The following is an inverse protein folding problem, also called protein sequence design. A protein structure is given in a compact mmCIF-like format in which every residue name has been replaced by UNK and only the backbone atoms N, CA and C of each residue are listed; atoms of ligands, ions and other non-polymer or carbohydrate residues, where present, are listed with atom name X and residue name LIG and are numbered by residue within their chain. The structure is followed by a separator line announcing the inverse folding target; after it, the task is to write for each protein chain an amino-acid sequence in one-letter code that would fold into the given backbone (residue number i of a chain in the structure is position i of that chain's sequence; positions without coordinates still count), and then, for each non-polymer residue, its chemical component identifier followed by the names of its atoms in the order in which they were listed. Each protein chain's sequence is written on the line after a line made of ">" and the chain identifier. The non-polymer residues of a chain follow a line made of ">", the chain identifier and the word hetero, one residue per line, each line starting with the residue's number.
data_IF_398236574008
#
_entry.id   IF_398236574008
#
_cell.length_a   1.000
_cell.length_b   1.000
_cell.length_c   1.000
_cell.angle_alpha   90.00
_cell.angle_beta   90.00
_cell.angle_gamma   90.00
#
_symmetry.space_group_name_H-M   'P 1'
#
loop_
_entity.id
_entity.type
_entity.pdbx_description
1 polymer ?
#
# COMPACT_ATOMS: atom_id res chain seq x y z
N UNK A 1 -0.08 8.86 7.39
CA UNK A 1 1.08 8.40 6.81
C UNK A 1 1.23 6.96 7.68
N UNK A 2 1.39 7.29 8.97
CA UNK A 2 1.92 6.33 9.96
C UNK A 2 1.19 4.58 9.37
N UNK A 3 -0.30 4.55 9.24
CA UNK A 3 -0.78 3.54 9.47
C UNK A 3 -0.67 2.91 7.77
N UNK A 4 -0.79 3.71 7.01
CA UNK A 4 -0.47 3.25 5.39
C UNK A 4 1.19 2.69 5.10
N UNK A 5 2.03 3.58 5.44
CA UNK A 5 3.19 2.88 5.75
C UNK A 5 3.49 0.95 6.57
N UNK A 6 2.46 0.99 7.53
CA UNK A 6 2.74 -0.29 8.09
C UNK A 6 1.58 -1.62 7.29
N UNK A 7 0.26 -0.61 6.86
CA UNK A 7 0.17 -1.87 5.57
C UNK A 7 0.96 -2.43 4.47
N UNK A 8 1.88 -2.05 3.84
CA UNK A 8 3.24 -1.88 3.35
C UNK A 8 3.82 -2.68 3.85
N UNK A 9 4.83 -2.35 5.15
CA UNK A 9 5.82 -2.93 5.61
C UNK A 9 5.19 -4.01 6.36
N UNK A 10 3.81 -4.46 6.79
CA UNK A 10 3.51 -5.60 6.93
C UNK A 10 2.80 -6.98 6.64
N UNK A 11 3.00 -6.32 4.91
CA UNK A 11 2.06 -6.55 3.81
C UNK A 11 0.57 -7.06 3.91
N UNK A 12 -0.17 -5.69 4.44
CA UNK A 12 -1.95 -5.74 5.05
C UNK A 12 -2.00 -5.18 3.93
N UNK A 13 -2.19 -5.10 2.80
CA UNK A 13 -2.24 -4.11 1.54
C UNK A 13 -3.80 -4.08 1.68
N UNK A 14 -4.66 -5.33 1.77
CA UNK A 14 -5.74 -5.63 2.51
C UNK A 14 -6.61 -4.35 2.93
N UNK A 15 -5.61 -3.94 3.92
CA UNK A 15 -6.45 -3.20 4.52
C UNK A 15 -6.63 -1.42 3.72
N UNK A 16 -5.74 -1.47 3.22
CA UNK A 16 -5.61 0.00 2.38
C UNK A 16 -6.93 0.82 1.81
N UNK A 17 -7.88 0.00 1.08
CA UNK A 17 -9.10 0.61 1.13
C UNK A 17 -10.09 1.35 2.18
N UNK A 18 -9.42 0.75 3.55
CA UNK A 18 -10.50 1.08 4.55
C UNK A 18 -9.47 2.30 5.43
N UNK A 19 -8.22 2.23 5.56
CA UNK A 19 -7.46 3.19 5.82
C UNK A 19 -7.95 4.53 4.66
N UNK A 20 -8.23 4.14 3.69
CA UNK A 20 -8.41 5.21 2.53
C UNK A 20 -9.69 6.24 2.85
N UNK A 21 -10.71 5.11 2.80
CA UNK A 21 -12.28 5.64 3.54
C UNK A 21 -12.42 5.81 4.87
N UNK A 22 -11.33 5.82 6.14
CA UNK A 22 -11.66 6.64 6.94
C UNK A 22 -9.98 8.15 6.88
N UNK A 23 -9.26 8.37 6.03
CA UNK A 23 -8.35 9.58 5.77
C UNK A 23 -9.57 10.42 5.14
N UNK A 24 -10.26 9.62 4.24
CA UNK A 24 -10.96 10.43 3.20
C UNK A 24 -12.18 11.29 3.99
N UNK A 25 -12.29 11.11 4.78
CA UNK A 25 -13.46 11.22 5.79
C UNK A 25 -14.98 10.70 5.84
N UNK A 26 -15.93 11.06 6.13
CA UNK A 26 -17.33 10.45 6.02
C UNK A 26 -17.91 11.02 4.98
N UNK A 27 -17.85 12.49 4.88
CA UNK A 27 -18.13 13.98 3.89
C UNK A 27 -17.03 13.39 2.71
N UNK A 28 -16.28 12.81 2.72
CA UNK A 28 -15.12 12.95 1.56
C UNK A 28 -14.31 14.46 1.35
N UNK A 29 -14.47 14.96 2.06
CA UNK A 29 -13.54 16.37 2.05
C UNK A 29 -12.09 16.64 2.32
N UNK A 30 -11.83 15.36 2.70
CA UNK A 30 -10.61 15.43 2.74
C UNK A 30 -9.21 14.28 1.58
N UNK A 31 -10.27 14.02 0.43
CA UNK A 31 -9.86 13.33 -0.93
C UNK A 31 -9.36 14.44 -1.73
N UNK A 32 -8.13 13.91 -1.79
CA UNK A 32 -6.80 14.36 -3.15
C UNK A 32 -6.01 15.43 -2.44
N UNK A 33 -6.72 15.70 -0.83
CA UNK A 33 -6.47 17.08 0.02
C UNK A 33 -4.12 17.13 0.10
N UNK A 34 -3.96 16.02 0.29
CA UNK A 34 -2.37 15.89 0.51
C UNK A 34 -1.68 14.96 -0.52
N UNK A 35 -0.45 15.14 -0.94
CA UNK A 35 0.08 14.65 -1.79
C UNK A 35 0.83 13.19 -1.38
N UNK A 36 1.19 13.00 -0.19
CA UNK A 36 2.13 11.88 0.19
C UNK A 36 1.02 10.77 0.58
N UNK A 37 0.14 11.44 0.90
CA UNK A 37 -1.35 10.11 1.44
C UNK A 37 -1.86 9.74 -0.22
N UNK A 38 -2.10 10.75 -0.99
CA UNK A 38 -2.39 10.15 -1.80
C UNK A 38 -1.41 9.47 -3.18
N UNK A 39 -0.18 10.06 -2.83
CA UNK A 39 0.97 9.10 -3.68
C UNK A 39 1.23 7.85 -2.89
N UNK A 40 1.36 7.70 -2.00
CA UNK A 40 1.34 6.04 -1.36
C UNK A 40 0.12 5.18 -1.65
N UNK A 41 -0.80 6.19 -1.52
CA UNK A 41 -2.15 5.30 -1.89
C UNK A 41 -2.10 4.65 -3.18
N UNK A 42 -1.55 5.04 -4.18
CA UNK A 42 -2.00 4.82 -5.67
C UNK A 42 -0.62 3.81 -6.08
N UNK A 43 0.24 3.05 -4.83
CA UNK A 43 1.16 2.48 -5.19
C UNK A 43 0.44 0.72 -4.78
N UNK A 44 -1.01 1.29 -4.50
CA UNK A 44 -2.06 -0.05 -4.53
C UNK A 44 -3.18 -0.36 -5.55
N UNK A 45 -4.19 -1.40 -5.95
CA UNK A 45 -4.56 -1.32 -7.10
C UNK A 45 -6.17 -0.49 -7.03
N UNK A 46 -6.15 0.51 -6.46
CA UNK A 46 -6.83 1.42 -5.67
C UNK A 46 -7.43 2.61 -6.77
N UNK A 47 -8.50 3.32 -7.38
CA UNK A 47 -8.77 3.96 -8.01
C UNK A 47 -8.36 5.54 -6.68
N UNK A 48 -7.08 6.53 -6.99
CA UNK A 48 -6.70 7.41 -5.93
C UNK A 48 -6.73 8.98 -7.06
N UNK A 49 -6.42 9.72 -6.08
CA UNK A 49 -6.53 11.07 -6.87
C UNK A 49 -5.33 11.57 -6.45
N UNK A 50 -5.13 12.35 -8.02
CA UNK A 50 -3.90 13.16 -8.14
C UNK A 50 -3.88 14.28 -7.18
N UNK A 51 -2.57 14.91 -6.45
CA UNK A 51 -2.61 15.57 -5.22
C UNK A 51 -1.01 16.29 -5.64
N UNK A 52 -1.21 17.64 -5.49
CA UNK A 52 0.53 18.41 -5.72
C UNK A 52 0.61 19.28 -4.40
N UNK A 53 -0.22 19.15 -3.58
CA UNK A 53 -0.63 20.25 -2.15
C UNK A 53 0.09 19.07 -1.12
N UNK A 54 0.98 19.60 -0.56
CA UNK A 54 1.39 18.90 0.69
C UNK A 54 1.18 19.47 2.21
N UNK A 55 0.07 18.96 2.89
CA UNK A 55 -0.69 19.94 3.72
C UNK A 55 0.28 20.02 4.61
N UNK A 56 1.32 19.42 5.30
CA UNK A 56 2.10 19.44 6.56
C UNK A 56 3.30 19.36 6.03
N UNK A 57 4.18 20.90 5.94
CA UNK A 57 5.42 21.14 5.57
C UNK A 57 6.79 19.83 6.04
N UNK A 58 6.66 20.38 7.62
CA UNK A 58 7.58 19.69 8.90
C UNK A 58 6.90 18.47 9.39
N UNK A 59 7.13 17.04 9.42
CA UNK A 59 8.74 17.01 9.16
C UNK A 59 8.28 16.65 7.43
N UNK A 60 7.54 16.29 6.61
CA UNK A 60 7.46 15.08 5.64
C UNK A 60 7.83 16.23 4.40
N UNK A 61 8.30 17.75 4.18
CA UNK A 61 8.82 17.81 2.46
C UNK A 61 10.17 16.75 2.21
N UNK A 62 10.96 16.69 3.00
CA UNK A 62 11.90 15.94 2.76
C UNK A 62 11.65 14.57 2.14
N UNK A 63 10.39 13.41 2.77
CA UNK A 63 9.69 12.73 2.48
C UNK A 63 9.09 12.94 0.54
N UNK A 64 8.57 13.80 0.78
CA UNK A 64 7.66 14.25 -0.66
C UNK A 64 8.41 14.41 -1.68
N UNK A 65 10.02 14.95 -1.34
CA UNK A 65 10.98 15.23 -2.13
C UNK A 65 11.67 14.18 -2.67
N UNK A 66 11.23 12.46 -1.93
CA UNK A 66 12.06 11.56 -2.14
C UNK A 66 10.79 10.90 -3.05
N UNK A 67 9.73 10.79 -3.00
CA UNK A 67 8.78 10.15 -3.56
C UNK A 67 8.60 10.98 -5.16
N UNK A 68 9.09 12.55 -5.12
CA UNK A 68 8.97 12.79 -6.59
C UNK A 68 10.47 12.97 -7.11
N UNK A 69 11.21 12.13 -6.54
CA UNK A 69 12.54 11.73 -7.16
C UNK A 69 12.87 11.19 -8.44
N UNK A 70 13.16 11.52 -9.74
CA UNK A 70 13.70 10.83 -10.65
C UNK A 70 13.78 9.77 -10.91
N UNK A 71 14.99 9.29 -9.49
CA UNK A 71 16.04 8.06 -9.35
C UNK A 71 16.26 7.74 -7.78
N UNK A 72 16.61 6.04 -7.53
CA UNK A 72 16.33 5.92 -6.29
C UNK A 72 17.67 6.56 -5.43
N UNK A 73 18.86 7.25 -5.89
CA UNK A 73 20.15 7.48 -5.52
C UNK A 73 19.28 8.81 -4.85
N UNK A 74 18.83 9.57 -5.83
CA UNK A 74 18.28 10.90 -5.22
C UNK A 74 16.66 10.70 -4.17
N UNK A 75 16.29 10.03 -4.67
CA UNK A 75 15.49 9.36 -2.96
C UNK A 75 16.35 9.38 -2.19
N UNK A 76 17.05 8.47 -1.97
CA UNK A 76 18.02 8.43 -0.34
C UNK A 76 18.81 9.53 -0.36
N UNK A 77 18.97 10.09 -1.05
CA UNK A 77 19.40 11.63 -0.32
C UNK A 77 18.39 12.13 0.13
N UNK A 78 17.11 12.42 -0.13
CA UNK A 78 15.99 13.13 0.39
C UNK A 78 15.61 12.24 1.57
N UNK A 79 15.54 10.84 2.09
CA UNK A 79 15.26 10.09 2.95
C UNK A 79 16.42 10.20 4.06
N UNK A 80 17.75 10.27 3.64
CA UNK A 80 18.43 10.53 4.68
C UNK A 80 18.50 12.17 5.66
N UNK A 81 18.03 13.11 4.36
CA UNK A 81 17.77 14.43 5.34
C UNK A 81 16.52 14.64 6.19
N UNK A 82 15.58 13.67 5.68
CA UNK A 82 14.26 13.09 6.43
C UNK A 82 14.67 12.43 7.65
N UNK A 83 15.10 11.38 7.86
CA UNK A 83 15.24 10.65 8.93
C UNK A 83 16.50 11.47 9.92
N UNK A 84 17.34 12.50 9.12
CA UNK A 84 18.50 13.07 10.28
C UNK A 84 17.62 14.17 10.65
N UNK A 85 16.56 14.61 10.41
CA UNK A 85 15.68 15.67 11.03
C UNK A 85 14.67 15.30 11.73
N UNK A 86 14.18 14.37 11.64
CA UNK A 86 13.42 13.79 12.03
C UNK A 86 12.70 13.82 13.54
N UNK A 87 13.55 13.40 14.49
CA UNK A 87 13.30 13.61 16.13
C UNK A 87 13.14 15.53 16.06
N UNK A 88 13.91 15.76 15.73
CA UNK A 88 14.09 17.50 16.04
C UNK A 88 12.75 18.18 15.47
N UNK A 89 12.25 17.99 14.12
CA UNK A 89 11.24 18.51 13.27
C UNK A 89 10.25 17.77 14.10
N UNK A 90 9.86 17.02 14.43
CA UNK A 90 8.93 16.80 15.85
C UNK A 90 8.77 17.61 16.92
N UNK A 91 9.82 18.15 17.07
CA UNK A 91 9.49 19.28 18.23
C UNK A 91 8.27 19.78 18.65
N UNK A 92 7.50 20.00 17.28
CA UNK A 92 6.19 20.96 17.81
C UNK A 92 5.33 19.62 18.47
N UNK A 93 5.04 18.49 17.78
CA UNK A 93 4.26 17.48 17.82
C UNK A 93 4.00 16.92 19.47
N UNK A 94 2.72 16.85 19.92
CA UNK A 94 1.82 17.01 21.50
C UNK A 94 2.43 15.78 21.96
N UNK A 95 3.39 14.77 21.12
CA UNK A 95 4.02 13.49 21.75
C UNK A 95 5.40 13.52 21.63
N UNK A 96 6.01 14.71 21.62
CA UNK A 96 7.72 14.96 21.37
C UNK A 96 7.70 15.05 22.97
N UNK A 97 8.96 14.36 23.30
CA UNK A 97 9.39 13.80 24.71
C UNK A 97 8.69 13.05 25.30
N UNK A 98 7.75 12.37 25.03
CA UNK A 98 6.66 11.41 25.69
C UNK A 98 7.55 10.31 26.41
N UNK A 99 8.56 9.74 25.71
CA UNK A 99 9.36 9.01 26.18
C UNK A 99 10.53 9.10 27.73
N UNK A 100 9.73 10.87 27.52
CA UNK A 100 10.44 11.61 28.95
C UNK A 100 9.70 11.27 30.20
N UNK A 101 10.01 11.39 31.73
CA UNK A 101 8.88 11.63 32.59
C UNK A 101 8.13 12.54 32.75
N UNK A 102 7.05 12.88 32.80
CA UNK A 102 6.35 14.52 33.22
C UNK A 102 6.96 14.58 34.37
N UNK A 103 6.61 16.44 34.90
CA UNK A 103 6.49 17.16 36.29
C UNK A 103 6.30 16.13 37.76
N UNK A 104 5.23 14.79 36.81
CA UNK A 104 4.79 14.33 38.47
C UNK A 104 5.75 12.72 38.14
N UNK A 105 6.97 12.18 37.36
CA UNK A 105 7.36 11.44 37.02
C UNK A 105 7.05 10.40 36.63
N UNK A 106 6.05 10.61 35.92
CA UNK A 106 5.05 9.32 35.29
C UNK A 106 5.59 9.58 33.57
N UNK A 107 5.50 7.78 33.41
CA UNK A 107 5.88 7.24 32.36
C UNK A 107 4.52 7.20 31.48
N UNK A 108 3.72 7.66 30.28
CA UNK A 108 2.88 6.82 29.67
C UNK A 108 2.67 7.71 28.24
N UNK A 109 2.16 6.37 27.36
CA UNK A 109 2.09 7.06 25.81
C UNK A 109 2.94 6.78 24.69
N UNK A 110 4.78 6.66 25.16
CA UNK A 110 5.67 6.70 24.24
C UNK A 110 5.56 5.13 23.67
N UNK A 111 5.44 5.22 21.98
CA UNK A 111 5.52 4.17 21.49
C UNK A 111 6.39 4.00 20.62
N UNK A 112 7.85 4.69 20.67
CA UNK A 112 8.96 4.94 19.54
C UNK A 112 8.64 5.92 18.75
N UNK A 113 9.62 6.55 18.66
CA UNK A 113 9.83 7.77 16.95
C UNK A 113 9.87 6.80 15.80
N UNK A 114 9.03 5.87 15.47
CA UNK A 114 9.44 4.95 14.04
C UNK A 114 9.18 5.76 12.88
N UNK A 115 9.66 6.21 12.03
CA UNK A 115 9.23 6.45 10.95
C UNK A 115 8.82 5.34 9.68
N UNK A 116 7.50 5.00 9.91
CA UNK A 116 6.98 3.86 9.05
C UNK A 116 7.17 4.41 8.10
N UNK A 117 6.82 6.06 7.49
CA UNK A 117 6.92 6.51 6.55
C UNK A 117 8.13 5.92 5.93
N UNK A 118 9.44 6.50 6.22
CA UNK A 118 10.64 6.37 5.38
C UNK A 118 11.13 4.99 5.20
N UNK A 119 10.80 4.04 6.25
CA UNK A 119 10.57 2.13 5.32
C UNK A 119 9.76 2.19 4.36
N UNK A 120 8.44 2.23 4.84
CA UNK A 120 6.98 2.16 3.43
C UNK A 120 8.17 2.99 2.09
N UNK A 121 8.28 3.64 2.07
CA UNK A 121 8.95 4.59 0.44
C UNK A 121 9.93 3.89 0.18
N UNK A 122 11.27 3.19 1.21
CA UNK A 122 11.87 2.30 0.44
C UNK A 122 11.68 1.07 -0.51
N UNK A 123 10.42 0.57 0.22
CA UNK A 123 9.60 -0.55 -0.19
C UNK A 123 9.30 0.33 -1.63
N UNK A 124 8.45 1.41 -1.74
CA UNK A 124 7.36 1.59 -2.97
C UNK A 124 8.13 1.96 -3.95
N UNK A 125 9.39 3.04 -3.34
CA UNK A 125 10.87 3.28 -4.67
C UNK A 125 11.63 1.93 -4.99
N UNK A 126 10.95 0.84 -4.80
CA UNK A 126 12.34 -0.08 -5.40
C UNK A 126 13.44 -0.03 -5.08
N UNK A 127 14.21 0.92 -3.61
CA UNK A 127 15.08 0.62 -3.28
C UNK A 127 15.60 -0.51 -2.37
N UNK A 128 16.80 -1.19 -3.32
CA UNK A 128 17.80 -2.41 -3.29
C UNK A 128 18.27 -2.23 -2.24
N UNK A 129 19.46 -1.53 -1.92
CA UNK A 129 20.18 -1.11 -1.08
C UNK A 129 19.89 0.40 0.19
N UNK A 130 19.26 0.02 1.29
CA UNK A 130 19.02 1.02 2.20
C UNK A 130 20.07 0.99 3.34
N UNK A 131 21.50 0.38 3.45
CA UNK A 131 21.70 0.41 4.25
C UNK A 131 22.95 1.97 5.00
N UNK A 132 22.65 2.65 4.34
CA UNK A 132 22.99 3.95 4.43
C UNK A 132 21.76 4.87 5.39
N UNK A 133 20.51 4.66 5.43
CA UNK A 133 20.08 4.53 6.23
C UNK A 133 19.96 3.92 8.00
N UNK A 134 20.54 2.45 8.06
CA UNK A 134 20.57 2.07 9.02
C UNK A 134 21.33 2.98 10.45
N UNK A 135 21.52 4.50 9.84
CA UNK A 135 22.28 5.01 11.13
C UNK A 135 21.57 5.53 12.07
N UNK A 136 20.29 5.63 11.74
CA UNK A 136 19.55 5.95 11.97
C UNK A 136 18.23 5.44 12.91
N UNK A 137 18.28 5.98 13.81
CA UNK A 137 17.59 4.84 15.09
C UNK A 137 15.94 4.94 15.08
N UNK A 138 15.41 5.61 14.25
CA UNK A 138 14.20 5.79 13.79
C UNK A 138 13.53 4.93 12.62
N UNK A 139 14.53 4.61 11.77
CA UNK A 139 14.51 4.12 10.90
C UNK A 139 14.25 2.37 11.18
N UNK A 140 12.68 1.75 10.45
CA UNK A 140 12.66 0.69 10.79
C UNK A 140 13.40 -0.82 10.44
N UNK A 141 14.65 -0.34 10.33
CA UNK A 141 15.41 -1.70 9.24
C UNK A 141 14.73 -3.05 9.21
N UNK A 142 14.44 -3.61 10.25
CA UNK A 142 14.33 -5.02 10.47
C UNK A 142 13.11 -5.28 9.97
N UNK A 143 12.13 -4.13 10.22
CA UNK A 143 10.50 -3.91 9.62
C UNK A 143 10.43 -4.15 8.05
N UNK A 144 11.76 -3.14 7.55
CA UNK A 144 11.89 -3.18 6.12
C UNK A 144 12.69 -4.95 5.71
N UNK A 145 13.96 -5.23 6.16
CA UNK A 145 14.49 -6.11 5.92
C UNK A 145 13.22 -7.33 5.53
N UNK A 146 12.53 -7.11 6.65
CA UNK A 146 11.46 -8.65 6.95
C UNK A 146 10.44 -8.54 5.78
N UNK A 147 9.94 -6.99 5.38
CA UNK A 147 9.17 -7.13 4.52
C UNK A 147 9.13 -7.38 3.10
N UNK A 148 10.63 -7.03 2.51
CA UNK A 148 12.05 -7.40 1.68
C UNK A 148 11.62 -8.85 1.15
N UNK A 149 11.93 -9.70 2.80
CA UNK A 149 11.90 -10.85 2.09
C UNK A 149 10.80 -11.91 2.25
N UNK A 150 9.76 -10.99 2.51
CA UNK A 150 7.86 -11.74 2.29
C UNK A 150 7.81 -10.82 1.64
N UNK A 151 8.33 -10.77 0.26
CA UNK A 151 7.54 -10.01 -0.41
C UNK A 151 6.27 -11.23 -1.32
N UNK A 152 6.60 -12.49 -1.37
CA UNK A 152 5.30 -13.78 -1.33
C UNK A 152 4.25 -13.62 -0.56
N UNK A 153 4.30 -12.83 0.27
CA UNK A 153 2.40 -12.76 1.14
C UNK A 153 2.06 -11.76 0.23
N UNK A 154 2.38 -10.55 -0.07
CA UNK A 154 1.96 -9.55 -1.38
C UNK A 154 1.02 -10.44 -2.30
N UNK A 155 1.90 -11.11 -3.24
CA UNK A 155 1.45 -11.89 -4.08
C UNK A 155 0.47 -12.90 -3.98
N UNK A 156 0.56 -13.53 -2.82
CA UNK A 156 -0.69 -14.00 -1.96
C UNK A 156 -2.33 -13.30 -1.72
N UNK A 157 -1.78 -12.37 -1.41
CA UNK A 157 -3.05 -11.14 -1.10
C UNK A 157 -3.76 -10.97 -2.40
N UNK A 158 -2.87 -10.74 -3.40
CA UNK A 158 -3.02 -10.49 -4.98
C UNK A 158 -3.95 -11.40 -5.14
N UNK A 159 -3.26 -12.42 -5.67
CA UNK A 159 -3.67 -13.77 -5.27
C UNK A 159 -5.01 -14.23 -5.23
N UNK A 160 -5.42 -13.62 -3.63
CA UNK A 160 -6.58 -13.67 -3.18
C UNK A 160 -7.86 -13.04 -3.29
N UNK A 161 -7.24 -11.79 -3.70
CA UNK A 161 -7.97 -10.20 -3.77
C UNK A 161 -8.31 -10.82 -5.61
N UNK A 162 -7.80 -11.14 -6.42
CA UNK A 162 -7.74 -12.10 -7.67
C UNK A 162 -8.81 -12.92 -7.43
N UNK A 163 -8.80 -13.89 -6.90
CA UNK A 163 -9.97 -14.96 -6.63
C UNK A 163 -11.70 -14.52 -6.04
N UNK A 164 -11.04 -13.27 -5.14
CA UNK A 164 -12.40 -12.91 -5.20
C UNK A 164 -13.05 -11.93 -5.83
N UNK A 165 -13.04 -11.87 -7.21
CA UNK A 165 -13.62 -11.59 -8.44
C UNK A 165 -14.18 -12.36 -8.78
N UNK A 166 -15.32 -12.83 -8.54
CA UNK A 166 -16.54 -13.76 -9.37
C UNK A 166 -17.60 -13.26 -9.49
N UNK A 167 -17.88 -13.70 -10.78
CA UNK A 167 -19.20 -13.46 -11.55
C UNK A 167 -19.90 -14.74 -12.24
N UNK A 168 -21.42 -14.32 -11.52
CA UNK A 168 -22.19 -15.84 -11.87
C UNK A 168 -22.49 -15.33 -13.24
N UNK A 169 -22.83 -16.37 -13.82
CA UNK A 169 -23.12 -16.91 -15.43
C UNK A 169 -24.89 -15.96 -15.50
N UNK A 170 -24.56 -15.40 -16.69
CA UNK A 170 -25.91 -14.43 -16.81
C UNK A 170 -25.52 -12.90 -16.81
N UNK A 171 -24.06 -12.41 -15.54
CA UNK A 171 -24.10 -11.11 -15.11
C UNK A 171 -22.75 -10.67 -16.23
N UNK A 172 -22.89 -9.28 -16.39
CA UNK A 172 -22.01 -8.66 -16.88
C UNK A 172 -20.88 -8.60 -16.15
N UNK A 173 -19.47 -8.43 -16.99
CA UNK A 173 -17.82 -8.78 -16.88
C UNK A 173 -17.92 -7.81 -15.92
N UNK A 174 -17.33 -7.55 -14.74
CA UNK A 174 -17.02 -6.81 -13.38
C UNK A 174 -15.86 -6.12 -14.07
N UNK A 175 -14.92 -6.90 -15.06
CA UNK A 175 -13.45 -6.49 -15.28
C UNK A 175 -13.01 -6.95 -16.05
N UNK A 176 -12.56 -6.50 -17.06
CA UNK A 176 -11.40 -7.15 -18.50
C UNK A 176 -10.43 -7.69 -17.95
N UNK A 177 -10.61 -9.18 -18.46
CA UNK A 177 -9.51 -10.16 -18.11
C UNK A 177 -9.45 -11.40 -18.40
N UNK A 178 -8.78 -12.59 -18.09
CA UNK A 178 -8.60 -13.86 -18.26
C UNK A 178 -9.08 -14.31 -17.13
N UNK A 179 -10.30 -14.83 -17.05
CA UNK A 179 -11.60 -15.98 -16.11
C UNK A 179 -11.26 -17.26 -16.61
N UNK A 180 -11.88 -17.88 -15.11
CA UNK A 180 -11.82 -19.79 -15.60
C UNK A 180 -13.01 -20.13 -14.17
N UNK A 181 -13.75 -21.16 -14.95
CA UNK A 181 -14.40 -21.67 -14.39
C UNK A 181 -14.09 -22.84 -13.47
N UNK A 182 -14.60 -23.50 -12.20
CA UNK A 182 -14.04 -24.57 -11.77
C UNK A 182 -14.95 -26.12 -12.24
N UNK A 183 -16.41 -25.32 -12.47
CA UNK A 183 -17.15 -26.20 -13.44
C UNK A 183 -16.77 -26.79 -14.77
N UNK A 184 -15.88 -26.82 -15.16
CA UNK A 184 -15.22 -27.25 -16.51
C UNK A 184 -13.90 -26.92 -16.59
N UNK A 185 -12.98 -28.14 -16.79
CA UNK A 185 -11.83 -28.44 -16.66
C UNK A 185 -10.95 -27.34 -18.21
N UNK A 186 -10.00 -26.30 -18.17
CA UNK A 186 -9.74 -25.72 -19.76
C UNK A 186 -11.14 -24.55 -20.06
N UNK A 187 -11.45 -24.23 -19.01
CA UNK A 187 -12.35 -23.11 -19.32
C UNK A 187 -11.78 -21.87 -19.37
N UNK A 188 -10.42 -21.78 -18.80
CA UNK A 188 -10.27 -20.17 -18.97
C UNK A 188 -10.08 -19.51 -20.05
N UNK A 189 -10.52 -18.28 -20.23
CA UNK A 189 -10.84 -17.58 -21.42
C UNK A 189 -10.64 -15.82 -21.05
N UNK A 190 -10.45 -15.31 -21.89
CA UNK A 190 -10.53 -13.64 -21.86
C UNK A 190 -12.08 -13.32 -21.96
N UNK A 191 -12.52 -12.70 -20.90
CA UNK A 191 -13.78 -11.66 -21.14
C UNK A 191 -13.09 -10.20 -21.29
N UNK A 192 -13.89 -9.56 -22.15
CA UNK A 192 -13.68 -7.70 -22.16
C UNK A 192 -14.56 -7.46 -20.64
N UNK A 193 -14.68 -5.87 -20.25
CA UNK A 193 -15.67 -5.65 -19.72
C UNK A 193 -16.92 -5.32 -20.29
N UNK A 194 -17.65 -5.58 -19.43
CA UNK A 194 -19.62 -6.03 -19.44
C UNK A 194 -19.72 -6.97 -20.01
N UNK A 195 -19.31 -7.17 -20.79
CA UNK A 195 -19.68 -9.28 -21.62
C UNK A 195 -20.37 -9.45 -20.59
N UNK A 196 -21.12 -10.30 -20.97
CA UNK A 196 -22.05 -11.28 -20.20
C UNK A 196 -21.73 -12.64 -20.27
N UNK A 197 -21.28 -12.92 -18.91
CA UNK A 197 -20.27 -14.59 -18.89
C UNK A 197 -21.15 -15.63 -19.01
N UNK A 198 -20.94 -16.37 -19.95
CA UNK A 198 -21.64 -17.62 -20.44
C UNK A 198 -21.87 -19.03 -19.08
N UNK A 199 -22.98 -19.19 -18.88
CA UNK A 199 -23.39 -20.87 -18.31
C UNK A 199 -22.27 -21.54 -18.75
N UNK A 200 -21.77 -22.57 -18.12
CA UNK A 200 -21.09 -23.89 -18.50
C UNK A 200 -21.89 -24.80 -17.87
N UNK A 201 -22.03 -25.95 -18.70
CA UNK A 201 -22.97 -26.86 -17.74
C UNK A 201 -22.05 -27.93 -17.14
N UNK A 202 -22.56 -28.19 -16.12
CA UNK A 202 -22.03 -29.08 -14.75
C UNK A 202 -22.61 -29.48 -14.00
N UNK A 203 -22.41 -30.55 -13.23
CA UNK A 203 -23.06 -31.34 -12.46
C UNK A 203 -23.31 -30.64 -11.07
N UNK A 204 -22.70 -29.46 -10.35
CA UNK A 204 -23.08 -29.17 -9.45
C UNK A 204 -23.65 -27.70 -8.94
N UNK A 205 -24.27 -27.49 -10.69
CA UNK A 205 -25.14 -25.88 -10.05
C UNK A 205 -24.91 -24.84 -10.89
N UNK A 206 -24.74 -23.47 -10.44
CA UNK A 206 -24.54 -22.22 -11.21
C UNK A 206 -23.66 -22.07 -11.18
N UNK A 207 -23.01 -21.77 -12.83
CA UNK A 207 -21.53 -21.72 -13.31
C UNK A 207 -20.84 -19.99 -12.53
N UNK A 208 -20.04 -20.58 -11.95
CA UNK A 208 -19.39 -19.35 -11.35
C UNK A 208 -18.30 -19.17 -11.91
N UNK A 209 -17.86 -18.01 -12.88
CA UNK A 209 -17.02 -16.98 -13.06
C UNK A 209 -15.82 -17.24 -11.95
N UNK A 210 -14.19 -17.29 -11.70
CA UNK A 210 -13.61 -16.79 -10.90
C UNK A 210 -12.11 -16.01 -11.74
N UNK A 211 -11.64 -14.66 -11.44
CA UNK A 211 -10.87 -14.32 -12.38
C UNK A 211 -9.34 -14.74 -11.90
N UNK A 212 -8.86 -15.30 -12.84
CA UNK A 212 -7.29 -15.60 -13.13
C UNK A 212 -6.12 -15.10 -12.79
N UNK A 213 -5.53 -15.10 -11.65
CA UNK A 213 -4.32 -14.21 -10.90
C UNK A 213 -3.48 -14.47 -12.76
N UNK A 214 -3.36 -15.10 -13.48
CA UNK A 214 -2.39 -15.91 -14.57
C UNK A 214 -3.27 -14.68 -15.58
N UNK A 215 -2.87 -13.32 -15.96
CA UNK A 215 -3.69 -12.52 -16.89
C UNK A 215 -2.79 -12.87 -18.38
N UNK A 216 -1.85 -13.96 -18.72
CA UNK A 216 -0.97 -14.06 -19.55
C UNK A 216 -1.30 -15.13 -20.70
N UNK A 217 -1.10 -14.60 -22.03
CA UNK A 217 -1.96 -15.38 -23.16
C UNK A 217 -1.57 -16.83 -22.81
N UNK A 218 -2.57 -17.78 -22.97
CA UNK A 218 -2.38 -19.54 -23.17
C UNK A 218 -1.29 -19.51 -24.40
N UNK A 219 -0.31 -20.04 -23.35
CA UNK A 219 1.18 -20.65 -24.33
C UNK A 219 0.76 -21.61 -25.05
N UNK A 220 0.80 -21.76 -26.92
CA UNK A 220 0.25 -22.65 -27.57
C UNK A 220 0.68 -24.43 -27.12
#
# INVERSE_FOLDING_TARGET
>A
MGLISLCYLLHRRDLLPRVAELLDGPDKNNVGMDFLIEDFLSYAPMDRYESDTLLVTEPFESLADAMDSADNKDALKHLRKFLKRWYKDLAGAPWHDAHKPDAQGRTGGYYGYWSFEAGAAVLLLGIDDDSSLHTYLYYPKDLVDWAKAHSVLEAKQNAVAATGLRCEAGQPCPKGGYWMTPAKSGSRRYFPQGQEMPPVASDYGTTIWQWDPNQADPTL
#
